data_IF_217195801728
#
_entry.id   IF_217195801728
#
_cell.length_a   1.000
_cell.length_b   1.000
_cell.length_c   1.000
_cell.angle_alpha   90.00
_cell.angle_beta   90.00
_cell.angle_gamma   90.00
#
_symmetry.space_group_name_H-M   'P 1'
#
loop_
_entity.id
_entity.type
_entity.pdbx_description
1 polymer ?
#
# COMPACT_ATOMS: atom_id res chain seq x y z
N UNK A 1 74.73 2.71 85.83
CA UNK A 1 75.19 3.24 86.99
C UNK A 1 75.06 4.59 87.72
N UNK A 2 73.74 4.22 88.74
CA UNK A 2 73.22 4.93 89.31
C UNK A 2 74.01 5.94 90.39
N UNK A 3 74.32 7.69 90.06
CA UNK A 3 75.03 8.52 90.79
C UNK A 3 74.21 8.61 91.70
N UNK A 4 74.40 8.35 93.49
CA UNK A 4 73.53 8.83 94.66
C UNK A 4 73.37 10.51 94.68
N UNK A 5 72.81 11.21 93.81
CA UNK A 5 72.90 12.88 94.49
C UNK A 5 72.35 12.51 96.35
N UNK A 6 73.25 13.64 96.27
CA UNK A 6 73.21 14.54 98.09
C UNK A 6 71.73 14.66 98.53
N UNK A 7 71.25 14.04 99.74
CA UNK A 7 70.01 14.51 100.06
C UNK A 7 70.39 16.55 100.32
N UNK A 8 70.18 17.03 99.35
CA UNK A 8 69.59 18.32 99.48
C UNK A 8 68.70 18.48 100.48
N UNK A 9 68.51 19.37 101.69
CA UNK A 9 67.31 19.74 101.83
C UNK A 9 66.11 20.24 101.17
N UNK A 10 64.88 20.13 100.92
CA UNK A 10 64.01 21.43 100.05
C UNK A 10 64.70 22.68 100.47
N UNK A 11 65.00 23.62 99.41
CA UNK A 11 65.55 24.82 99.82
C UNK A 11 63.92 25.46 100.56
N UNK A 12 64.31 26.52 101.59
CA UNK A 12 63.98 27.10 102.54
C UNK A 12 62.58 28.05 101.33
N UNK A 13 61.24 27.96 101.12
CA UNK A 13 60.35 28.92 100.28
C UNK A 13 60.82 30.27 100.76
N UNK A 14 61.06 30.97 99.74
CA UNK A 14 61.35 32.42 100.24
C UNK A 14 60.44 32.98 101.70
N UNK A 15 59.31 32.72 101.91
CA UNK A 15 58.16 32.98 102.77
C UNK A 15 58.76 32.29 103.74
N UNK A 16 59.83 31.13 103.97
CA UNK A 16 60.09 30.63 105.19
C UNK A 16 61.19 31.19 105.85
N UNK A 17 61.73 32.20 105.25
CA UNK A 17 63.26 32.93 105.34
C UNK A 17 62.55 34.21 105.84
N UNK A 18 61.60 34.68 105.41
CA UNK A 18 61.00 35.91 105.51
C UNK A 18 60.55 35.17 107.10
N UNK A 19 59.96 34.40 107.52
CA UNK A 19 59.36 34.17 108.96
C UNK A 19 60.78 34.31 109.94
N UNK A 20 62.09 33.55 109.46
CA UNK A 20 62.98 33.41 110.02
C UNK A 20 63.55 34.87 110.80
N UNK A 21 63.67 35.24 109.67
CA UNK A 21 64.20 36.84 109.76
C UNK A 21 63.48 37.57 110.91
N UNK A 22 62.16 37.88 110.42
CA UNK A 22 61.50 38.51 111.42
C UNK A 22 61.08 37.90 113.09
N UNK A 23 61.04 36.34 113.37
CA UNK A 23 60.72 36.28 114.43
C UNK A 23 62.30 35.32 114.89
N UNK A 24 63.02 36.05 115.50
CA UNK A 24 64.22 35.62 116.07
C UNK A 24 64.40 34.78 116.94
N UNK A 25 64.93 33.68 116.92
CA UNK A 25 64.64 32.34 118.04
C UNK A 25 64.89 32.57 119.48
N UNK A 26 65.72 33.35 119.45
CA UNK A 26 66.32 33.94 120.92
C UNK A 26 65.58 34.89 121.52
N UNK A 27 64.13 35.47 121.22
CA UNK A 27 63.47 35.77 122.29
C UNK A 27 62.03 36.27 122.43
N UNK A 28 61.57 34.79 121.37
CA UNK A 28 60.24 34.68 121.58
C UNK A 28 59.26 34.13 123.10
N UNK A 29 58.09 34.88 123.27
CA UNK A 29 57.52 34.20 123.93
C UNK A 29 56.63 33.44 123.79
N UNK A 30 56.00 32.92 124.61
CA UNK A 30 55.22 31.04 124.23
C UNK A 30 54.10 31.07 122.94
N UNK A 31 53.08 32.14 123.15
CA UNK A 31 52.66 32.30 122.62
C UNK A 31 52.76 32.75 120.82
N UNK A 32 54.35 33.15 120.77
CA UNK A 32 54.38 33.68 119.67
C UNK A 32 55.00 32.36 118.85
N UNK A 33 55.84 31.56 119.93
CA UNK A 33 56.11 30.20 119.52
C UNK A 33 55.23 28.95 118.80
N UNK A 34 54.07 29.30 119.38
CA UNK A 34 52.84 28.38 119.06
C UNK A 34 52.02 28.91 117.69
N UNK A 35 52.21 30.17 117.38
CA UNK A 35 51.72 30.38 115.95
C UNK A 35 52.93 30.31 115.12
N UNK A 36 54.18 30.60 115.48
CA UNK A 36 55.33 30.18 114.56
C UNK A 36 55.01 28.83 113.88
N UNK A 37 54.98 28.00 115.09
CA UNK A 37 54.78 26.37 114.76
C UNK A 37 53.43 26.10 113.85
N UNK A 38 52.49 26.67 114.03
CA UNK A 38 50.93 27.07 113.74
C UNK A 38 51.27 27.27 111.67
N UNK A 39 52.41 27.91 111.45
CA UNK A 39 52.33 29.39 110.81
C UNK A 39 53.44 28.71 109.74
N UNK A 40 54.29 27.85 110.03
CA UNK A 40 55.14 26.88 109.33
C UNK A 40 54.29 25.75 108.91
N UNK A 41 53.74 25.18 109.40
CA UNK A 41 53.03 23.76 109.03
C UNK A 41 51.94 24.30 107.83
N UNK A 42 51.11 25.45 108.33
CA UNK A 42 50.25 25.96 107.17
C UNK A 42 50.94 26.41 105.69
N UNK A 43 51.88 27.05 106.20
CA UNK A 43 53.20 27.65 104.57
C UNK A 43 53.21 25.94 103.86
N UNK A 44 53.96 24.64 104.72
CA UNK A 44 54.17 23.66 104.11
C UNK A 44 52.92 23.02 103.55
N UNK A 45 52.03 22.66 103.84
CA UNK A 45 50.57 22.33 103.28
C UNK A 45 50.65 22.98 102.48
N UNK A 46 50.58 24.85 102.14
CA UNK A 46 49.95 25.41 101.13
C UNK A 46 51.02 25.93 99.76
N UNK A 47 52.27 25.60 100.49
CA UNK A 47 53.73 25.00 99.34
C UNK A 47 53.28 23.65 98.97
N UNK A 48 53.31 22.57 99.53
CA UNK A 48 52.80 21.19 98.72
C UNK A 48 51.28 21.41 97.71
N UNK A 49 50.11 22.03 98.35
CA UNK A 49 49.79 22.49 97.07
C UNK A 49 49.65 22.91 96.53
N UNK A 50 50.40 24.59 95.82
CA UNK A 50 51.25 25.23 94.98
C UNK A 50 52.05 24.20 94.08
N UNK A 51 52.62 23.63 94.45
CA UNK A 51 53.46 22.64 93.70
C UNK A 51 52.82 21.35 93.15
N UNK A 52 51.32 21.08 93.41
CA UNK A 52 50.79 19.65 92.86
C UNK A 52 49.76 20.56 92.24
N UNK A 53 49.32 22.10 92.30
CA UNK A 53 48.30 22.69 91.22
C UNK A 53 49.15 22.62 90.00
N UNK A 54 50.46 22.95 90.24
CA UNK A 54 51.99 23.39 89.01
C UNK A 54 51.89 21.99 88.51
N UNK A 55 51.60 20.65 89.20
CA UNK A 55 52.39 19.71 88.81
C UNK A 55 50.97 19.54 87.94
N UNK A 56 49.86 19.04 88.46
CA UNK A 56 48.29 19.17 87.70
C UNK A 56 47.88 20.35 86.55
N UNK A 57 48.58 21.60 86.32
CA UNK A 57 48.82 22.47 85.36
C UNK A 57 49.69 22.07 84.18
N UNK A 58 50.62 21.39 84.35
CA UNK A 58 51.58 21.01 83.45
C UNK A 58 51.13 20.22 82.92
N UNK A 59 50.95 18.95 83.53
CA UNK A 59 49.92 17.87 82.74
C UNK A 59 49.29 17.90 82.09
N UNK A 60 47.76 19.19 82.32
CA UNK A 60 46.31 19.32 81.46
C UNK A 60 46.89 19.88 80.21
N UNK A 61 47.95 20.73 80.49
CA UNK A 61 48.47 21.51 79.21
C UNK A 61 48.92 20.41 78.01
N UNK A 62 49.94 19.84 78.75
CA UNK A 62 50.24 18.46 78.03
C UNK A 62 49.51 17.36 77.15
N UNK A 63 48.12 17.12 78.00
CA UNK A 63 47.17 16.22 77.24
C UNK A 63 46.28 17.18 76.49
N UNK A 64 46.21 18.39 77.03
CA UNK A 64 45.28 19.83 76.18
C UNK A 64 46.48 19.27 74.58
N UNK A 65 48.12 19.19 74.20
CA UNK A 65 48.75 19.93 73.32
C UNK A 65 48.56 18.31 72.30
N UNK A 66 48.43 17.43 73.31
CA UNK A 66 48.20 15.85 72.36
C UNK A 66 46.25 15.79 71.79
N UNK A 67 45.49 16.38 72.67
CA UNK A 67 44.34 16.33 72.14
C UNK A 67 44.04 16.85 70.63
N UNK A 68 45.20 18.44 70.48
CA UNK A 68 44.85 19.18 69.79
C UNK A 68 45.81 18.64 68.12
N UNK A 69 46.58 17.82 68.60
CA UNK A 69 47.48 17.24 67.22
C UNK A 69 46.50 15.98 66.99
N UNK A 70 45.83 15.22 67.97
CA UNK A 70 45.13 14.13 67.29
C UNK A 70 44.03 14.57 66.72
N UNK A 71 43.18 15.82 67.12
CA UNK A 71 41.86 16.89 66.22
C UNK A 71 42.56 16.72 64.62
N UNK A 72 44.26 17.34 64.82
CA UNK A 72 44.05 17.46 63.29
C UNK A 72 44.30 15.94 62.86
N UNK A 73 45.30 15.34 63.48
CA UNK A 73 45.26 13.81 62.22
C UNK A 73 43.68 13.28 61.98
N UNK A 74 42.90 13.51 62.68
CA UNK A 74 41.87 12.93 62.67
C UNK A 74 40.82 13.73 61.53
N UNK A 75 41.18 15.32 61.57
CA UNK A 75 40.95 15.94 60.84
C UNK A 75 41.18 15.71 59.16
N UNK A 76 42.17 15.38 59.13
CA UNK A 76 43.07 15.53 57.73
C UNK A 76 42.90 13.76 57.23
N UNK A 77 42.92 12.95 57.97
CA UNK A 77 42.30 11.70 57.73
C UNK A 77 40.58 11.49 57.02
N UNK A 78 39.97 12.20 57.90
CA UNK A 78 38.28 12.29 57.09
C UNK A 78 38.47 13.42 56.13
N UNK A 79 39.12 14.42 55.92
CA UNK A 79 39.40 14.70 54.38
C UNK A 79 39.92 13.67 53.45
N UNK A 80 40.81 12.85 53.69
CA UNK A 80 40.95 11.59 52.50
C UNK A 80 40.09 10.95 52.36
N UNK A 81 39.31 10.52 53.44
CA UNK A 81 37.96 9.45 53.11
C UNK A 81 37.04 10.78 52.59
N UNK A 82 36.74 11.78 53.06
CA UNK A 82 36.00 12.78 52.14
C UNK A 82 35.80 12.62 50.23
N UNK A 83 37.44 13.18 50.10
CA UNK A 83 38.31 13.15 48.71
C UNK A 83 37.73 11.78 48.13
N UNK A 84 37.83 10.66 48.79
CA UNK A 84 37.73 9.13 48.42
C UNK A 84 36.16 9.26 47.75
N UNK A 85 35.12 9.19 48.60
CA UNK A 85 33.87 9.21 48.91
C UNK A 85 33.35 10.17 47.20
N UNK A 86 33.64 11.25 47.74
CA UNK A 86 33.47 12.52 46.35
C UNK A 86 33.99 11.43 44.45
N UNK A 87 34.85 11.24 44.60
CA UNK A 87 35.80 11.15 43.50
C UNK A 87 34.91 9.43 43.06
N UNK A 88 34.43 8.73 44.50
CA UNK A 88 33.71 7.28 44.07
C UNK A 88 32.00 7.99 43.01
N UNK A 89 31.54 9.15 43.74
CA UNK A 89 30.24 9.33 43.59
C UNK A 89 30.42 9.70 42.10
N UNK A 90 31.51 10.68 41.80
CA UNK A 90 31.47 10.79 40.57
C UNK A 90 32.24 10.18 39.46
N UNK A 91 32.65 9.05 39.67
CA UNK A 91 32.57 7.74 38.86
C UNK A 91 31.73 7.03 38.75
N UNK A 92 30.80 7.09 39.87
CA UNK A 92 29.28 6.51 39.78
C UNK A 92 28.38 6.84 38.98
N UNK A 93 28.49 8.18 39.41
CA UNK A 93 27.55 9.51 37.95
C UNK A 93 28.19 9.53 36.90
N UNK A 94 29.29 9.19 36.39
CA UNK A 94 30.10 9.20 35.45
C UNK A 94 29.39 7.66 34.38
N UNK A 95 29.34 6.55 35.04
CA UNK A 95 28.96 5.63 34.86
C UNK A 95 27.94 5.14 34.27
N UNK A 96 26.61 5.59 35.06
CA UNK A 96 25.16 5.58 35.27
C UNK A 96 25.29 6.52 33.59
N UNK A 97 25.09 7.65 33.66
CA UNK A 97 25.25 8.55 32.41
C UNK A 97 25.54 7.92 31.38
N UNK A 98 26.57 7.14 31.54
CA UNK A 98 27.33 6.40 30.23
C UNK A 98 26.42 5.46 29.83
N UNK A 99 25.94 4.58 30.84
CA UNK A 99 24.78 3.46 30.66
C UNK A 99 23.74 4.09 30.11
N UNK A 100 23.14 5.40 30.86
CA UNK A 100 22.15 5.69 30.37
C UNK A 100 21.89 6.49 29.16
N UNK A 101 22.68 6.77 28.53
CA UNK A 101 23.53 7.17 26.72
C UNK A 101 23.72 5.73 25.85
N UNK A 102 24.35 4.73 26.45
CA UNK A 102 23.96 3.99 25.28
C UNK A 102 22.76 3.22 25.50
N UNK A 103 22.19 3.01 26.44
CA UNK A 103 20.59 2.52 26.62
C UNK A 103 19.45 2.94 25.22
N UNK A 104 19.80 4.50 25.84
CA UNK A 104 18.80 5.43 25.15
C UNK A 104 19.30 5.20 23.05
N UNK A 105 21.04 4.99 23.00
CA UNK A 105 20.84 4.34 21.72
C UNK A 105 20.57 3.54 21.37
N UNK A 106 20.71 2.14 22.23
CA UNK A 106 20.22 1.31 21.82
C UNK A 106 18.84 1.04 21.03
N UNK A 107 18.06 1.71 22.36
CA UNK A 107 16.10 2.38 21.89
C UNK A 107 15.91 2.28 20.96
N UNK A 108 16.82 3.57 20.35
CA UNK A 108 16.92 4.52 19.19
C UNK A 108 17.19 3.41 17.65
N UNK A 109 18.14 2.72 18.11
CA UNK A 109 18.66 2.09 16.86
C UNK A 109 17.38 0.88 16.77
N UNK A 110 16.85 0.09 17.49
CA UNK A 110 15.62 -0.99 17.93
C UNK A 110 14.29 -0.27 17.20
N UNK A 111 13.94 0.72 17.77
CA UNK A 111 13.10 1.43 16.99
C UNK A 111 13.25 1.81 15.84
N UNK A 112 14.29 2.60 14.88
CA UNK A 112 14.61 2.65 13.58
C UNK A 112 14.50 1.14 12.88
N UNK A 113 14.90 0.22 13.49
CA UNK A 113 14.92 -1.02 12.84
C UNK A 113 13.41 -1.60 12.87
N UNK A 114 12.59 -0.93 13.24
CA UNK A 114 11.54 -1.66 13.96
C UNK A 114 10.33 -1.50 12.54
N UNK A 115 10.82 0.81 12.56
CA UNK A 115 9.93 1.05 11.73
C UNK A 115 10.58 0.99 10.06
N UNK A 116 11.75 0.78 9.91
CA UNK A 116 12.27 0.29 8.81
C UNK A 116 11.78 -1.21 8.46
N UNK A 117 10.95 -1.91 8.86
CA UNK A 117 11.02 -3.60 9.15
C UNK A 117 9.56 -3.19 8.86
N UNK A 118 8.42 -2.82 9.62
CA UNK A 118 7.25 -2.07 9.38
C UNK A 118 6.98 -1.48 7.57
N UNK A 119 7.37 -0.30 7.57
CA UNK A 119 7.40 -0.12 6.10
C UNK A 119 7.83 -1.12 5.15
N UNK A 120 8.47 -1.83 5.40
CA UNK A 120 8.97 -2.67 3.57
C UNK A 120 8.57 -3.69 4.33
N UNK A 121 7.41 -4.36 5.22
CA UNK A 121 6.36 -5.26 5.42
C UNK A 121 5.21 -4.95 4.89
N UNK A 122 4.62 -3.65 4.82
CA UNK A 122 3.40 -2.59 4.63
C UNK A 122 3.82 -2.48 3.11
N UNK A 123 5.00 -2.20 2.58
CA UNK A 123 5.17 -2.19 1.43
C UNK A 123 4.68 -3.52 0.50
N UNK A 124 5.88 -4.92 1.10
CA UNK A 124 5.40 -6.12 0.43
C UNK A 124 4.30 -6.46 0.50
N UNK A 125 3.25 -6.43 1.42
CA UNK A 125 2.15 -6.70 1.81
C UNK A 125 1.06 -6.38 0.77
N UNK A 126 1.38 -5.01 0.46
CA UNK A 126 0.75 -3.92 -0.28
C UNK A 126 0.91 -4.45 -1.57
N UNK A 127 1.99 -4.48 -1.82
CA UNK A 127 2.07 -5.12 -3.68
C UNK A 127 1.82 -6.41 -3.81
N UNK A 128 1.86 -7.15 -2.75
CA UNK A 128 1.15 -8.62 -2.93
C UNK A 128 -0.28 -8.73 -2.95
N UNK A 129 -0.82 -7.68 -2.26
CA UNK A 129 -2.55 -7.55 -2.24
C UNK A 129 -2.81 -7.01 -4.06
N UNK A 130 -1.72 -6.20 -4.13
CA UNK A 130 -2.31 -5.69 -5.81
C UNK A 130 -2.04 -6.66 -6.78
N UNK A 131 -0.74 -7.54 -6.60
CA UNK A 131 -0.69 -8.76 -7.31
C UNK A 131 -2.15 -9.75 -7.22
N UNK A 132 -2.49 -10.26 -5.90
CA UNK A 132 -3.83 -11.30 -5.91
C UNK A 132 -4.70 -10.71 -6.42
N UNK A 133 -4.69 -9.19 -6.19
CA UNK A 133 -6.39 -8.19 -7.29
C UNK A 133 -6.22 -8.70 -8.55
N UNK A 134 -5.06 -8.50 -9.12
CA UNK A 134 -4.68 -8.65 -10.70
C UNK A 134 -5.03 -10.10 -10.97
N UNK A 135 -4.59 -11.25 -10.07
CA UNK A 135 -5.08 -12.90 -10.80
C UNK A 135 -6.18 -12.89 -10.43
N UNK A 136 -6.86 -12.45 -9.73
CA UNK A 136 -8.31 -12.50 -9.40
C UNK A 136 -9.12 -12.06 -10.47
N UNK A 137 -8.88 -10.64 -11.43
CA UNK A 137 -9.15 -9.96 -12.24
C UNK A 137 -9.30 -11.21 -13.47
N UNK A 138 -8.14 -11.44 -13.85
CA UNK A 138 -7.21 -12.11 -15.14
C UNK A 138 -7.86 -13.59 -14.80
N UNK A 139 -8.59 -13.99 -13.85
CA UNK A 139 -9.18 -15.59 -13.33
C UNK A 139 -10.62 -14.80 -13.78
N UNK A 140 -11.26 -13.66 -13.50
CA UNK A 140 -12.51 -13.96 -13.49
C UNK A 140 -12.56 -13.49 -15.15
N UNK A 141 -11.64 -12.83 -15.80
CA UNK A 141 -11.80 -12.75 -17.39
C UNK A 141 -11.83 -14.09 -17.86
N UNK A 142 -10.63 -14.74 -17.46
CA UNK A 142 -10.38 -16.09 -18.16
C UNK A 142 -12.38 -16.95 -18.31
N UNK A 143 -12.35 -16.61 -16.93
CA UNK A 143 -14.00 -17.40 -16.84
C UNK A 143 -15.18 -17.12 -17.76
N UNK A 144 -15.00 -16.12 -18.10
CA UNK A 144 -16.29 -15.28 -18.71
C UNK A 144 -15.90 -15.52 -20.25
N UNK A 145 -14.42 -15.54 -21.25
CA UNK A 145 -14.07 -16.20 -22.23
C UNK A 145 -14.26 -17.68 -22.52
N UNK A 146 -13.98 -18.32 -21.13
CA UNK A 146 -14.18 -19.62 -21.46
C UNK A 146 -15.94 -20.12 -21.37
N UNK A 147 -16.72 -19.02 -20.89
CA UNK A 147 -18.12 -19.75 -21.07
C UNK A 147 -18.46 -18.55 -22.59
N UNK A 148 -18.35 -17.70 -22.68
CA UNK A 148 -18.12 -17.50 -24.44
C UNK A 148 -18.18 -18.46 -25.32
N UNK A 149 -16.71 -19.11 -25.36
CA UNK A 149 -15.87 -20.22 -25.95
C UNK A 149 -17.09 -21.35 -25.93
N UNK A 150 -17.52 -21.75 -25.21
CA UNK A 150 -18.50 -22.82 -24.53
C UNK A 150 -20.31 -22.66 -25.67
N UNK A 151 -20.50 -21.49 -25.50
CA UNK A 151 -21.76 -21.16 -26.30
C UNK A 151 -21.55 -20.82 -28.17
N UNK A 152 -20.02 -20.78 -28.10
CA UNK A 152 -19.81 -20.60 -29.69
C UNK A 152 -19.10 -21.97 -29.91
N UNK A 153 -19.08 -23.32 -29.10
CA UNK A 153 -18.69 -24.80 -29.53
C UNK A 153 -19.72 -25.35 -29.36
N UNK A 154 -21.43 -24.93 -29.17
CA UNK A 154 -22.72 -25.67 -29.06
C UNK A 154 -23.12 -25.05 -30.40
N UNK A 155 -23.32 -23.82 -30.57
CA UNK A 155 -23.67 -23.28 -32.34
C UNK A 155 -22.55 -23.92 -33.14
N UNK A 156 -21.68 -24.22 -33.12
CA UNK A 156 -20.88 -24.95 -34.09
C UNK A 156 -21.75 -26.06 -34.61
N UNK A 157 -21.35 -26.94 -33.60
CA UNK A 157 -22.17 -28.80 -33.25
C UNK A 157 -23.65 -28.33 -33.70
N UNK A 158 -24.22 -27.31 -33.30
CA UNK A 158 -25.50 -27.60 -34.25
C UNK A 158 -25.04 -27.18 -35.93
N UNK A 159 -24.48 -26.27 -36.31
CA UNK A 159 -24.37 -26.12 -37.48
C UNK A 159 -24.04 -27.11 -38.00
N UNK A 160 -22.93 -28.20 -38.00
CA UNK A 160 -21.98 -29.10 -38.42
C UNK A 160 -23.57 -29.99 -38.79
N UNK A 161 -23.98 -30.09 -37.52
CA UNK A 161 -25.06 -31.17 -37.41
C UNK A 161 -26.26 -30.77 -38.65
N UNK A 162 -26.85 -29.43 -39.06
CA UNK A 162 -27.47 -28.53 -40.19
C UNK A 162 -26.88 -29.03 -41.33
N UNK A 163 -25.19 -28.91 -41.13
CA UNK A 163 -24.94 -29.32 -42.84
C UNK A 163 -25.24 -31.19 -43.31
N UNK A 164 -24.49 -31.59 -41.75
CA UNK A 164 -24.35 -33.30 -42.36
C UNK A 164 -26.13 -33.46 -42.97
N UNK A 165 -27.23 -33.05 -42.25
CA UNK A 165 -28.51 -33.32 -42.89
C UNK A 165 -28.99 -32.26 -44.24
N UNK A 166 -27.98 -31.15 -44.30
CA UNK A 166 -28.66 -30.74 -45.73
C UNK A 166 -27.53 -31.75 -46.70
N UNK A 167 -26.39 -31.89 -46.21
CA UNK A 167 -25.94 -32.83 -47.19
C UNK A 167 -26.49 -33.93 -47.68
N UNK A 168 -26.73 -34.55 -46.76
CA UNK A 168 -27.74 -36.06 -46.95
C UNK A 168 -29.10 -35.44 -47.97
N UNK A 169 -29.46 -34.32 -47.73
CA UNK A 169 -31.11 -33.99 -48.52
C UNK A 169 -30.32 -33.82 -50.06
N UNK A 170 -29.19 -33.24 -50.44
CA UNK A 170 -28.84 -32.88 -51.82
C UNK A 170 -28.23 -33.57 -52.35
N UNK A 171 -27.28 -34.90 -51.28
CA UNK A 171 -27.92 -36.02 -52.53
C UNK A 171 -28.48 -36.94 -52.86
N UNK A 172 -29.44 -37.27 -51.86
CA UNK A 172 -31.23 -37.45 -52.04
C UNK A 172 -32.09 -36.88 -53.00
N UNK A 173 -32.00 -35.72 -53.26
CA UNK A 173 -32.36 -34.94 -54.71
C UNK A 173 -31.45 -35.24 -55.83
N UNK A 174 -30.32 -35.38 -55.37
CA UNK A 174 -29.42 -35.88 -56.89
C UNK A 174 -29.75 -36.88 -57.31
N UNK A 175 -30.13 -37.79 -56.64
CA UNK A 175 -30.94 -38.94 -57.17
C UNK A 175 -31.90 -39.26 -57.48
N UNK A 176 -32.55 -38.35 -56.99
CA UNK A 176 -34.51 -38.35 -57.41
C UNK A 176 -34.23 -37.35 -58.83
N UNK A 177 -33.11 -36.52 -58.91
CA UNK A 177 -33.33 -35.79 -60.21
C UNK A 177 -32.78 -36.53 -61.32
N UNK A 178 -31.65 -36.90 -61.14
CA UNK A 178 -31.31 -38.23 -62.29
C UNK A 178 -32.33 -39.69 -62.15
N UNK A 179 -33.10 -40.08 -61.64
CA UNK A 179 -34.14 -40.71 -62.08
C UNK A 179 -35.44 -40.06 -62.53
N UNK A 180 -35.28 -38.64 -62.26
CA UNK A 180 -36.63 -38.60 -62.85
C UNK A 180 -36.54 -37.95 -64.95
N UNK A 181 -34.97 -37.21 -64.37
CA UNK A 181 -34.30 -37.27 -65.91
C UNK A 181 -34.57 -38.36 -67.00
N UNK A 182 -34.08 -39.72 -66.46
CA UNK A 182 -33.79 -40.45 -67.03
C UNK A 182 -35.44 -41.15 -67.65
N UNK A 183 -36.77 -40.97 -66.64
CA UNK A 183 -37.72 -41.14 -66.98
C UNK A 183 -38.25 -39.96 -67.92
N UNK A 184 -38.15 -39.18 -68.00
CA UNK A 184 -38.33 -37.90 -68.76
C UNK A 184 -37.74 -38.05 -70.29
N UNK A 185 -36.46 -38.43 -70.32
CA UNK A 185 -35.77 -38.89 -71.31
C UNK A 185 -36.43 -39.87 -72.09
N UNK A 186 -36.74 -41.22 -71.71
CA UNK A 186 -37.98 -42.13 -72.09
C UNK A 186 -38.68 -41.89 -72.62
N UNK A 187 -39.56 -41.16 -71.84
CA UNK A 187 -41.15 -40.98 -72.36
C UNK A 187 -40.87 -40.09 -73.28
N UNK A 188 -39.85 -38.79 -74.04
CA UNK A 188 -39.41 -37.98 -74.63
C UNK A 188 -39.24 -38.88 -76.21
N UNK A 189 -38.17 -39.87 -76.06
CA UNK A 189 -37.57 -41.24 -76.69
C UNK A 189 -39.37 -42.01 -77.33
N UNK A 190 -40.16 -42.04 -76.51
CA UNK A 190 -41.60 -42.90 -76.98
C UNK A 190 -42.36 -42.27 -77.68
N UNK A 191 -42.67 -40.54 -77.09
CA UNK A 191 -43.09 -39.69 -78.09
C UNK A 191 -42.25 -39.35 -79.45
N UNK A 192 -41.33 -39.38 -79.31
CA UNK A 192 -40.31 -39.22 -80.53
C UNK A 192 -40.78 -40.11 -81.44
N UNK A 193 -40.62 -41.17 -81.17
CA UNK A 193 -40.68 -42.58 -81.96
C UNK A 193 -42.21 -42.75 -82.30
N UNK A 194 -43.21 -42.15 -81.89
CA UNK A 194 -44.90 -41.98 -81.90
C UNK A 194 -44.67 -40.83 -83.31
N UNK A 195 -44.52 -39.89 -83.10
CA UNK A 195 -44.50 -38.66 -83.68
C UNK A 195 -44.04 -39.00 -85.15
N UNK A 196 -42.59 -39.45 -85.14
CA UNK A 196 -41.76 -39.80 -86.44
C UNK A 196 -43.11 -40.94 -87.18
N UNK A 197 -43.40 -42.02 -86.56
CA UNK A 197 -44.57 -42.98 -87.22
C UNK A 197 -45.35 -42.06 -87.45
N UNK A 198 -46.15 -41.13 -87.00
CA UNK A 198 -47.14 -40.51 -87.61
C UNK A 198 -46.76 -39.22 -88.40
N UNK A 199 -45.39 -38.91 -89.26
CA UNK A 199 -44.71 -38.66 -89.74
C UNK A 199 -44.38 -39.38 -91.13
N UNK A 200 -44.37 -40.40 -90.79
CA UNK A 200 -44.07 -41.63 -92.23
C UNK A 200 -45.70 -41.97 -92.28
N UNK A 201 -46.89 -42.61 -91.68
CA UNK A 201 -48.10 -41.96 -92.11
C UNK A 201 -48.64 -41.46 -92.85
N UNK A 202 -48.19 -39.92 -91.99
CA UNK A 202 -48.70 -38.18 -93.38
C UNK A 202 -47.69 -38.35 -94.69
N UNK A 203 -46.40 -38.91 -94.67
CA UNK A 203 -45.51 -39.17 -95.92
C UNK A 203 -46.42 -40.04 -96.84
N UNK A 204 -46.98 -41.32 -95.94
CA UNK A 204 -47.29 -42.09 -96.69
C UNK A 204 -48.77 -41.69 -97.35
N UNK A 205 -49.49 -40.89 -96.54
CA UNK A 205 -50.58 -40.10 -96.94
C UNK A 205 -50.56 -39.05 -98.18
N UNK A 206 -49.64 -38.24 -98.04
CA UNK A 206 -49.03 -37.23 -99.00
C UNK A 206 -48.53 -38.10 -100.96
N UNK A 207 -48.36 -39.20 -100.65
CA UNK A 207 -47.91 -39.69 -101.71
C UNK A 207 -49.37 -40.52 -102.13
N UNK A 208 -50.34 -40.17 -101.49
CA UNK A 208 -51.83 -40.92 -102.15
C UNK A 208 -52.53 -39.96 -102.49
N UNK A 209 -52.54 -38.80 -103.24
CA UNK A 209 -53.36 -38.44 -104.73
C UNK A 209 -54.06 -36.85 -103.50
N UNK A 210 -54.26 -36.18 -104.43
CA UNK A 210 -55.20 -34.78 -104.17
C UNK A 210 -55.38 -33.61 -103.15
N UNK A 211 -54.63 -32.85 -103.95
CA UNK A 211 -54.57 -31.07 -103.73
C UNK A 211 -55.98 -30.90 -103.47
N UNK A 212 -56.03 -30.09 -102.11
CA UNK A 212 -56.89 -28.90 -102.24
C UNK A 212 -56.37 -27.60 -101.01
N UNK A 213 -56.91 -26.45 -101.65
CA UNK A 213 -56.53 -25.55 -101.38
C UNK A 213 -57.05 -24.67 -100.53
N UNK A 214 -55.79 -24.20 -99.68
CA UNK A 214 -55.51 -23.91 -98.33
C UNK A 214 -56.79 -22.95 -97.32
N UNK A 215 -57.00 -23.22 -96.53
CA UNK A 215 -57.64 -22.49 -96.00
C UNK A 215 -57.02 -20.74 -95.21
N UNK A 216 -57.18 -20.26 -96.48
CA UNK A 216 -56.36 -18.78 -96.45
C UNK A 216 -57.11 -18.08 -96.07
N UNK A 217 -58.25 -17.97 -95.29
CA UNK A 217 -59.39 -17.31 -94.67
C UNK A 217 -59.31 -17.21 -93.08
N UNK A 218 -59.12 -18.66 -92.56
CA UNK A 218 -59.29 -18.50 -91.01
C UNK A 218 -57.60 -17.99 -90.49
N UNK A 219 -56.52 -18.28 -91.35
CA UNK A 219 -55.25 -17.57 -91.52
C UNK A 219 -55.04 -16.08 -91.05
N UNK A 220 -56.32 -15.76 -92.23
CA UNK A 220 -56.05 -13.91 -92.06
C UNK A 220 -56.97 -13.72 -90.83
N UNK A 221 -58.15 -14.40 -90.46
CA UNK A 221 -58.60 -14.04 -89.44
C UNK A 221 -58.18 -14.26 -87.98
N UNK A 222 -56.65 -15.29 -87.75
CA UNK A 222 -56.12 -15.32 -86.84
C UNK A 222 -54.99 -14.79 -86.80
N UNK A 223 -54.62 -14.10 -87.85
CA UNK A 223 -53.08 -13.18 -87.88
C UNK A 223 -54.35 -11.75 -87.72
N UNK A 224 -54.99 -11.69 -88.04
CA UNK A 224 -55.83 -10.34 -87.16
C UNK A 224 -55.96 -10.39 -85.67
N UNK A 225 -56.21 -11.14 -85.21
CA UNK A 225 -56.90 -11.53 -84.04
C UNK A 225 -55.66 -11.48 -83.13
N UNK A 226 -54.57 -12.03 -83.66
CA UNK A 226 -52.98 -11.86 -83.32
C UNK A 226 -52.79 -10.71 -83.32
N UNK A 227 -52.79 -9.65 -84.63
CA UNK A 227 -52.28 -8.26 -84.50
C UNK A 227 -52.94 -7.50 -83.25
N UNK A 228 -54.03 -7.72 -83.07
CA UNK A 228 -55.43 -7.13 -82.32
C UNK A 228 -54.42 -7.59 -81.15
N UNK A 229 -54.63 -8.21 -80.60
CA UNK A 229 -53.81 -8.90 -79.33
C UNK A 229 -52.50 -8.21 -79.03
N UNK A 230 -51.35 -8.33 -80.10
CA UNK A 230 -50.00 -7.64 -79.90
C UNK A 230 -50.38 -6.03 -79.72
N UNK A 231 -51.53 -5.27 -80.13
CA UNK A 231 -51.17 -4.18 -80.07
C UNK A 231 -51.97 -3.44 -78.41
N UNK A 232 -52.90 -4.64 -78.04
CA UNK A 232 -53.53 -4.44 -77.01
C UNK A 232 -52.38 -4.94 -75.83
N UNK A 233 -51.72 -5.78 -76.00
CA UNK A 233 -50.68 -6.59 -75.26
C UNK A 233 -49.87 -4.97 -75.07
N UNK A 234 -49.42 -4.69 -76.07
CA UNK A 234 -47.87 -3.04 -76.45
C UNK A 234 -48.59 -1.94 -75.46
N UNK A 235 -50.35 -1.71 -75.85
CA UNK A 235 -50.68 -1.15 -75.41
C UNK A 235 -51.06 -0.77 -73.78
N UNK A 236 -50.89 -2.43 -73.10
CA UNK A 236 -50.98 -2.09 -71.91
C UNK A 236 -49.58 -1.97 -70.91
N UNK A 237 -48.86 -2.83 -71.65
CA UNK A 237 -47.09 -2.52 -71.33
C UNK A 237 -47.12 -1.50 -71.39
N UNK A 238 -47.21 -0.29 -72.70
CA UNK A 238 -46.67 0.90 -72.24
C UNK A 238 -47.08 1.93 -71.26
N UNK A 239 -48.45 1.18 -70.68
CA UNK A 239 -49.88 2.12 -69.65
C UNK A 239 -48.51 1.44 -68.96
N UNK A 240 -47.95 0.66 -68.02
CA UNK A 240 -47.74 -0.12 -66.59
C UNK A 240 -46.52 0.64 -66.83
N UNK A 241 -45.56 0.61 -67.79
CA UNK A 241 -44.42 1.24 -67.84
C UNK A 241 -44.11 2.88 -67.72
N UNK A 242 -45.17 3.73 -68.08
CA UNK A 242 -45.47 4.56 -67.54
C UNK A 242 -45.98 4.93 -66.71
N UNK A 243 -46.49 4.20 -66.23
CA UNK A 243 -47.70 4.07 -64.37
C UNK A 243 -46.00 4.18 -63.13
N UNK A 244 -45.18 3.09 -64.16
CA UNK A 244 -43.57 2.60 -62.96
C UNK A 244 -42.48 3.85 -63.23
N UNK A 245 -43.10 4.47 -64.47
CA UNK A 245 -42.33 6.07 -64.22
C UNK A 245 -42.33 6.57 -63.45
N UNK A 246 -43.85 6.72 -63.05
CA UNK A 246 -44.10 8.25 -62.25
C UNK A 246 -44.00 7.95 -61.11
N UNK A 247 -44.27 6.24 -60.52
CA UNK A 247 -44.12 6.37 -58.89
C UNK A 247 -42.39 5.96 -59.14
N UNK A 248 -41.20 5.47 -59.99
CA UNK A 248 -40.01 6.14 -59.82
C UNK A 248 -39.75 7.51 -59.27
N UNK A 249 -40.50 8.58 -59.91
CA UNK A 249 -40.05 9.92 -59.60
C UNK A 249 -40.98 9.91 -58.49
N UNK A 250 -41.49 9.48 -58.02
CA UNK A 250 -42.03 10.29 -56.53
C UNK A 250 -41.46 9.45 -55.94
N UNK A 251 -41.01 8.12 -55.90
CA UNK A 251 -39.86 7.42 -54.92
C UNK A 251 -38.42 8.42 -55.08
N UNK A 252 -38.01 9.23 -56.21
CA UNK A 252 -36.97 9.69 -56.06
C UNK A 252 -37.13 11.45 -55.66
N UNK A 253 -38.00 11.33 -55.42
CA UNK A 253 -38.55 12.79 -54.93
C UNK A 253 -38.62 12.69 -53.27
N UNK A 254 -39.50 11.73 -52.49
CA UNK A 254 -39.18 11.35 -51.25
C UNK A 254 -37.86 10.72 -50.45
N UNK A 255 -36.94 10.14 -51.30
CA UNK A 255 -35.91 9.48 -51.32
C UNK A 255 -34.68 10.69 -50.55
N UNK A 256 -35.21 11.70 -51.63
CA UNK A 256 -34.29 12.97 -51.92
C UNK A 256 -34.90 13.86 -50.35
N UNK A 257 -35.91 14.21 -50.11
CA UNK A 257 -36.32 15.03 -48.98
C UNK A 257 -35.96 13.85 -47.26
N UNK A 258 -35.87 12.57 -47.80
CA UNK A 258 -35.19 11.71 -46.64
C UNK A 258 -33.91 12.13 -46.23
N UNK A 259 -33.10 12.41 -47.61
CA UNK A 259 -31.66 12.52 -46.89
C UNK A 259 -31.00 13.77 -46.84
N UNK A 260 -32.24 15.01 -46.98
CA UNK A 260 -31.98 16.44 -46.96
C UNK A 260 -32.11 15.86 -45.28
N UNK A 261 -33.08 14.99 -44.59
CA UNK A 261 -33.28 15.60 -43.37
C UNK A 261 -32.20 14.74 -42.53
N UNK A 262 -31.48 13.70 -42.82
CA UNK A 262 -30.58 13.01 -42.78
C UNK A 262 -29.55 13.88 -42.29
N UNK A 263 -29.04 14.08 -43.24
CA UNK A 263 -27.86 15.45 -43.59
C UNK A 263 -27.97 16.44 -42.70
N UNK A 264 -29.10 17.13 -41.94
CA UNK A 264 -29.64 17.88 -41.06
C UNK A 264 -29.31 16.89 -39.77
N UNK A 265 -29.92 15.96 -39.64
CA UNK A 265 -29.26 15.66 -38.51
C UNK A 265 -28.08 14.95 -37.74
N UNK A 266 -27.31 14.57 -39.05
CA UNK A 266 -25.87 14.42 -38.79
C UNK A 266 -24.98 15.77 -38.21
N UNK A 267 -25.05 16.54 -39.59
CA UNK A 267 -24.94 18.18 -38.81
C UNK A 267 -25.08 18.49 -37.76
N UNK A 268 -26.08 18.59 -36.84
CA UNK A 268 -26.90 18.36 -35.48
C UNK A 268 -25.89 17.77 -34.53
N UNK A 269 -26.12 16.45 -34.76
CA UNK A 269 -25.37 15.58 -33.95
C UNK A 269 -23.49 16.01 -33.81
N UNK A 270 -23.18 16.58 -34.79
CA UNK A 270 -21.45 16.92 -34.85
C UNK A 270 -21.47 18.06 -34.28
N UNK A 271 -22.47 19.05 -34.09
CA UNK A 271 -22.69 20.42 -33.72
C UNK A 271 -22.66 20.55 -31.75
N UNK A 272 -23.67 19.15 -31.37
CA UNK A 272 -23.78 18.74 -29.90
C UNK A 272 -22.80 18.10 -29.42
N UNK A 273 -21.76 17.23 -29.95
CA UNK A 273 -20.38 16.38 -30.35
C UNK A 273 -19.70 18.03 -29.59
N UNK A 274 -19.72 18.66 -30.37
CA UNK A 274 -18.85 19.72 -30.23
C UNK A 274 -18.92 20.82 -28.86
N UNK A 275 -19.99 20.81 -28.72
CA UNK A 275 -20.44 21.52 -27.56
C UNK A 275 -20.26 20.75 -26.10
N UNK A 276 -20.47 19.56 -26.25
CA UNK A 276 -20.08 18.49 -24.94
C UNK A 276 -18.82 18.43 -24.70
N UNK A 277 -17.91 18.29 -26.18
CA UNK A 277 -16.16 19.05 -25.53
C UNK A 277 -16.23 19.58 -24.83
N UNK A 278 -16.40 21.19 -25.12
CA UNK A 278 -16.62 22.32 -25.29
C UNK A 278 -16.60 22.15 -23.47
N UNK A 279 -18.07 22.08 -23.05
CA UNK A 279 -18.16 21.53 -21.87
C UNK A 279 -17.59 21.13 -20.79
N UNK A 280 -16.68 19.53 -21.38
CA UNK A 280 -16.40 19.17 -20.94
C UNK A 280 -14.59 19.85 -20.54
N UNK A 281 -14.41 20.35 -21.13
CA UNK A 281 -13.04 21.27 -21.24
C UNK A 281 -13.10 22.39 -19.98
N UNK A 282 -14.15 23.00 -19.88
CA UNK A 282 -14.55 23.89 -18.98
C UNK A 282 -14.83 23.47 -17.74
N UNK A 283 -15.07 21.88 -17.72
CA UNK A 283 -15.19 21.06 -16.43
C UNK A 283 -13.79 20.63 -15.99
N UNK A 284 -13.13 20.34 -16.89
CA UNK A 284 -11.41 20.00 -16.25
C UNK A 284 -10.46 21.27 -15.85
N UNK A 285 -11.00 22.27 -16.93
CA UNK A 285 -10.09 23.46 -16.53
C UNK A 285 -10.85 24.23 -15.12
N UNK A 286 -11.98 24.12 -14.82
CA UNK A 286 -12.60 24.33 -13.39
C UNK A 286 -11.59 23.48 -12.28
N UNK A 287 -12.14 22.04 -12.58
CA UNK A 287 -11.10 21.11 -11.27
C UNK A 287 -9.74 21.52 -11.16
N UNK A 288 -9.44 21.91 -12.42
CA UNK A 288 -7.72 22.41 -11.92
C UNK A 288 -7.63 23.34 -11.41
N UNK A 289 -8.31 24.79 -11.31
CA UNK A 289 -8.29 25.57 -10.72
C UNK A 289 -8.43 25.78 -9.43
N UNK A 290 -9.11 24.71 -9.01
CA UNK A 290 -9.86 24.32 -7.28
C UNK A 290 -8.89 23.54 -6.42
N UNK A 291 -7.94 22.76 -7.27
CA UNK A 291 -6.73 22.02 -6.74
C UNK A 291 -5.68 22.93 -6.52
#
# INVERSE_FOLDING_TARGET
MLAQSPRSSPPLTPHLTVLTTFLKPKLLTRLEKRVKRKTVVALKELSQQTLETKCRRERLLEDSRQLLEEKYHVQAENQLFLEYLCKNKEQCEKKQEALRKQYAQECGEIEQRRQELASRYAQRNAALQAQLLQGRKTQQDLQQQLQALKTVYTIKEWQDRKIQTLEKEKEKIRGETAAKDREAHIQFLQEKARMEKELEELRLMELGQSGTKGPRKEYRALALACKQAHLEFYGRLHRENQQLRKDLQLLSQEYRKVEAVRIRLEKLQQLLKEEQWYLEALIRGRQRLQA
#
